data_IF_937341512553
#
_entry.id   IF_937341512553
#
_cell.length_a   1.000
_cell.length_b   1.000
_cell.length_c   1.000
_cell.angle_alpha   90.00
_cell.angle_beta   90.00
_cell.angle_gamma   90.00
#
_symmetry.space_group_name_H-M   'P 1'
#
loop_
_entity.id
_entity.type
_entity.pdbx_description
1 polymer ?
#
# COMPACT_ATOMS: atom_id res chain seq x y z
N UNK A 1 -4.69 18.19 0.43
CA UNK A 1 -4.45 16.65 0.02
C UNK A 1 -3.24 16.59 -0.27
N UNK A 2 -2.68 14.81 0.77
CA UNK A 2 -2.24 13.99 0.30
C UNK A 2 -2.57 12.30 0.23
N UNK A 3 -2.30 11.81 -0.81
CA UNK A 3 -2.18 10.46 -0.58
C UNK A 3 -1.25 9.36 -0.87
N UNK A 4 -1.46 8.52 -0.17
CA UNK A 4 -0.50 7.34 0.46
C UNK A 4 -0.82 5.92 0.38
N UNK A 5 -0.53 5.01 -0.56
CA UNK A 5 -0.81 3.52 -1.30
C UNK A 5 0.17 2.35 -0.63
N UNK A 6 -0.56 1.97 0.11
CA UNK A 6 0.45 0.31 0.28
C UNK A 6 -0.35 -0.52 -0.67
N UNK A 7 0.25 -1.20 -1.07
CA UNK A 7 0.00 -2.54 -1.99
C UNK A 7 0.45 -3.92 -1.86
N UNK A 8 -0.26 -4.89 -1.93
CA UNK A 8 0.56 -6.26 -2.10
C UNK A 8 0.64 -6.24 -3.80
N UNK A 9 1.78 -6.82 -4.16
CA UNK A 9 1.99 -7.06 -5.82
C UNK A 9 0.97 -8.27 -6.15
N UNK A 10 1.00 -8.15 -7.76
CA UNK A 10 -0.18 -9.02 -8.52
C UNK A 10 -0.22 -10.15 -8.24
N UNK A 11 -1.12 -11.40 -8.82
CA UNK A 11 -0.56 -12.74 -9.42
C UNK A 11 0.75 -12.76 -9.75
N UNK A 12 1.49 -13.93 -9.23
CA UNK A 12 2.54 -13.84 -9.25
C UNK A 12 2.68 -15.92 -9.62
N UNK A 13 3.72 -16.24 -10.00
CA UNK A 13 3.81 -18.32 -9.83
C UNK A 13 4.39 -18.42 -8.73
N UNK A 14 4.19 -19.67 -8.30
CA UNK A 14 4.77 -20.13 -6.79
C UNK A 14 6.12 -19.83 -6.69
N UNK A 15 6.36 -19.73 -5.62
CA UNK A 15 8.10 -19.66 -4.75
C UNK A 15 8.72 -20.91 -5.28
N UNK A 16 8.33 -22.24 -5.02
CA UNK A 16 8.47 -23.54 -5.14
C UNK A 16 7.32 -24.17 -5.23
N UNK A 17 7.64 -25.75 -6.09
CA UNK A 17 6.51 -26.30 -5.91
C UNK A 17 6.96 -27.34 -4.92
N UNK A 18 5.75 -28.02 -4.64
CA UNK A 18 5.82 -29.75 -3.85
C UNK A 18 6.36 -31.14 -4.46
N UNK A 19 6.75 -31.89 -3.83
CA UNK A 19 7.20 -32.82 -4.29
C UNK A 19 6.58 -33.08 -5.36
N UNK A 20 5.21 -33.45 -5.56
CA UNK A 20 4.39 -34.09 -6.25
C UNK A 20 3.07 -33.57 -7.09
N UNK A 21 3.79 -32.02 -6.72
CA UNK A 21 3.01 -30.95 -7.58
C UNK A 21 3.22 -31.89 -9.52
N UNK A 22 2.04 -31.52 -10.14
CA UNK A 22 1.30 -32.38 -11.02
C UNK A 22 2.14 -31.42 -12.25
N UNK A 23 2.75 -30.09 -12.12
CA UNK A 23 3.17 -28.89 -12.81
C UNK A 23 4.67 -29.09 -12.62
N UNK A 24 5.15 -28.33 -13.94
CA UNK A 24 6.73 -28.41 -13.74
C UNK A 24 7.14 -26.38 -13.58
N UNK A 25 8.59 -26.53 -13.34
CA UNK A 25 8.39 -25.18 -12.86
C UNK A 25 9.20 -24.33 -13.83
N UNK A 26 8.88 -25.19 -15.10
CA UNK A 26 8.81 -24.10 -17.14
C UNK A 26 7.61 -24.17 -17.19
N UNK A 27 6.25 -24.39 -16.75
CA UNK A 27 4.94 -24.01 -16.89
C UNK A 27 5.04 -22.28 -16.65
N UNK A 28 6.01 -21.94 -15.46
CA UNK A 28 5.54 -20.66 -15.54
C UNK A 28 6.93 -19.87 -16.51
N UNK A 29 6.55 -19.21 -17.37
CA UNK A 29 6.94 -18.80 -18.24
C UNK A 29 7.67 -17.46 -18.16
N UNK A 30 7.18 -16.86 -16.90
CA UNK A 30 7.81 -15.75 -16.37
C UNK A 30 9.35 -16.21 -15.56
N UNK A 31 9.05 -17.42 -15.02
CA UNK A 31 10.27 -17.69 -14.05
C UNK A 31 9.24 -18.15 -12.37
N UNK A 32 9.44 -18.89 -11.30
CA UNK A 32 8.96 -19.24 -10.14
C UNK A 32 9.48 -17.72 -9.57
N UNK A 33 8.42 -17.27 -8.62
CA UNK A 33 8.13 -16.33 -7.63
C UNK A 33 7.96 -14.93 -8.47
N UNK A 34 8.04 -14.68 -9.81
CA UNK A 34 7.63 -13.77 -10.80
C UNK A 34 6.28 -13.97 -10.79
N UNK A 35 5.87 -12.27 -11.49
CA UNK A 35 4.67 -11.56 -11.61
C UNK A 35 4.56 -12.11 -13.18
N UNK A 36 3.44 -12.54 -12.70
CA UNK A 36 2.68 -12.92 -14.21
C UNK A 36 2.07 -12.02 -15.20
N UNK A 37 1.71 -12.43 -15.80
CA UNK A 37 0.44 -11.37 -17.25
C UNK A 37 -0.77 -11.01 -16.50
N UNK A 38 -1.00 -11.50 -15.42
CA UNK A 38 -2.31 -10.92 -14.81
C UNK A 38 -1.84 -10.52 -13.64
N UNK A 39 -1.07 -10.87 -13.30
CA UNK A 39 -0.82 -9.77 -11.90
C UNK A 39 0.00 -8.63 -12.18
N UNK A 40 0.41 -8.07 -14.14
CA UNK A 40 0.60 -6.76 -14.22
C UNK A 40 -0.66 -6.47 -14.75
N UNK A 41 -1.32 -7.09 -15.10
CA UNK A 41 -3.14 -6.94 -15.71
C UNK A 41 -3.63 -6.00 -14.36
N UNK A 42 -3.55 -6.69 -13.33
CA UNK A 42 -4.61 -6.28 -12.15
C UNK A 42 -4.00 -4.98 -11.05
N UNK A 43 -3.15 -4.78 -12.02
CA UNK A 43 -2.28 -3.48 -10.57
C UNK A 43 -2.57 -2.57 -12.07
N UNK A 44 -2.03 -3.00 -13.21
CA UNK A 44 -2.81 -1.58 -14.52
C UNK A 44 -3.91 -0.99 -14.16
N UNK A 45 -5.21 -2.48 -14.14
CA UNK A 45 -6.62 -2.10 -13.88
C UNK A 45 -7.07 -1.31 -12.25
N UNK A 46 -6.55 -1.34 -11.71
CA UNK A 46 -6.13 -0.62 -10.40
C UNK A 46 -5.29 0.44 -10.40
N UNK A 47 -4.50 0.95 -10.64
CA UNK A 47 -4.01 2.04 -11.48
C UNK A 47 -5.17 2.99 -12.00
N UNK A 48 -5.41 2.78 -13.34
CA UNK A 48 -6.94 3.40 -14.01
C UNK A 48 -8.28 3.24 -13.07
N UNK A 49 -8.37 2.76 -12.42
CA UNK A 49 -9.60 2.57 -11.51
C UNK A 49 -8.93 4.17 -10.54
N UNK A 50 -7.94 3.69 -9.89
CA UNK A 50 -7.62 4.93 -8.61
C UNK A 50 -7.40 5.95 -9.44
N UNK A 51 -6.47 6.31 -10.66
CA UNK A 51 -7.04 8.01 -11.57
C UNK A 51 -8.09 8.27 -11.47
N UNK A 52 -9.18 7.40 -12.07
CA UNK A 52 -10.34 7.91 -12.31
C UNK A 52 -10.97 8.51 -10.98
N UNK A 53 -10.48 7.39 -9.80
CA UNK A 53 -10.83 8.49 -8.37
C UNK A 53 -10.83 9.44 -8.14
N UNK A 54 -9.27 9.96 -8.12
CA UNK A 54 -8.52 10.81 -7.90
C UNK A 54 -8.36 12.09 -9.34
N UNK A 55 -9.40 11.97 -10.29
CA UNK A 55 -8.95 12.76 -11.41
C UNK A 55 -8.92 14.53 -11.19
N UNK A 56 -9.50 14.75 -10.30
CA UNK A 56 -9.66 16.28 -9.93
C UNK A 56 -8.44 16.44 -9.22
N UNK A 57 -7.61 15.52 -8.45
CA UNK A 57 -6.63 15.78 -7.90
C UNK A 57 -5.02 15.70 -8.58
N UNK A 58 -5.52 14.32 -9.01
CA UNK A 58 -3.77 13.92 -9.87
C UNK A 58 -3.99 14.63 -11.26
N UNK A 59 -2.61 15.51 -11.32
CA UNK A 59 -2.17 16.09 -12.89
C UNK A 59 -1.59 15.35 -13.73
N UNK A 60 -0.88 13.77 -13.35
CA UNK A 60 0.01 13.47 -14.19
C UNK A 60 1.25 13.57 -14.32
N UNK A 61 1.68 14.57 -13.66
CA UNK A 61 3.33 15.47 -13.25
C UNK A 61 3.97 14.04 -12.47
N UNK A 62 5.38 14.10 -13.68
CA UNK A 62 5.73 13.00 -12.17
C UNK A 62 6.86 13.42 -11.07
N UNK A 63 6.59 14.65 -10.81
CA UNK A 63 7.29 15.55 -10.03
C UNK A 63 6.33 15.17 -8.82
N UNK A 64 5.03 14.78 -8.71
CA UNK A 64 3.78 15.07 -8.21
C UNK A 64 3.90 13.51 -7.16
N UNK A 65 4.50 12.70 -7.75
CA UNK A 65 4.54 11.57 -7.05
C UNK A 65 6.00 11.10 -6.42
N UNK A 66 5.96 10.16 -5.47
CA UNK A 66 6.86 9.55 -5.43
C UNK A 66 6.90 7.40 -4.97
N UNK A 67 7.59 6.91 -5.57
CA UNK A 67 7.03 5.42 -5.57
C UNK A 67 8.43 4.54 -4.96
N UNK A 68 8.31 3.94 -3.89
CA UNK A 68 8.80 3.69 -3.11
C UNK A 68 8.68 1.89 -3.34
N UNK A 69 9.80 1.04 -3.65
CA UNK A 69 9.67 -0.24 -3.88
C UNK A 69 10.74 -1.12 -2.61
N UNK A 70 10.06 -2.62 -1.99
CA UNK A 70 11.05 -3.54 -2.09
C UNK A 70 11.89 -3.65 -3.27
N UNK A 71 12.89 -4.50 -2.54
CA UNK A 71 13.98 -4.90 -3.52
C UNK A 71 13.79 -6.40 -3.97
N UNK A 72 12.36 -6.68 -4.05
CA UNK A 72 11.89 -8.09 -5.25
C UNK A 72 11.46 -7.61 -6.28
N UNK A 73 11.81 -8.30 -7.44
CA UNK A 73 11.65 -8.43 -8.78
C UNK A 73 10.05 -7.97 -9.11
N UNK A 74 9.05 -8.71 -7.99
CA UNK A 74 7.64 -9.09 -8.96
C UNK A 74 7.02 -7.76 -8.05
N UNK A 75 7.58 -7.14 -7.25
CA UNK A 75 6.85 -5.25 -6.67
C UNK A 75 7.37 -4.51 -7.50
N UNK A 76 8.85 -4.28 -8.17
CA UNK A 76 9.34 -3.52 -9.48
C UNK A 76 8.26 -3.90 -10.53
N UNK A 77 7.59 -4.61 -11.05
CA UNK A 77 6.95 -5.20 -12.13
C UNK A 77 5.18 -4.75 -11.99
N UNK A 78 5.23 -4.79 -10.33
CA UNK A 78 4.07 -4.26 -9.86
C UNK A 78 3.82 -2.84 -9.79
N UNK A 79 4.50 -1.33 -9.01
CA UNK A 79 4.62 -0.83 -9.28
C UNK A 79 4.70 0.19 -10.74
N UNK A 80 5.44 -0.71 -11.45
CA UNK A 80 5.66 0.21 -12.93
C UNK A 80 4.46 -0.17 -13.77
N UNK A 81 3.49 -1.53 -13.79
CA UNK A 81 2.43 -1.96 -13.78
C UNK A 81 1.03 -0.60 -13.61
N UNK A 82 1.70 -0.35 -12.18
CA UNK A 82 0.28 0.28 -11.49
C UNK A 82 0.44 1.51 -12.15
N UNK A 83 1.64 2.27 -11.82
CA UNK A 83 2.00 3.68 -12.57
C UNK A 83 1.20 3.90 -13.81
N UNK A 84 1.54 2.73 -14.99
CA UNK A 84 1.00 2.90 -16.43
C UNK A 84 -0.44 3.11 -16.51
N UNK A 85 -1.26 2.68 -15.36
CA UNK A 85 -3.08 3.23 -15.44
C UNK A 85 -2.42 4.48 -14.34
N UNK A 86 -1.88 4.57 -13.26
CA UNK A 86 -2.33 5.53 -12.23
C UNK A 86 -1.64 7.27 -13.23
N UNK A 87 -0.99 7.17 -13.56
CA UNK A 87 -0.24 8.11 -14.36
C UNK A 87 0.15 7.81 -15.88
N UNK A 88 -1.00 7.77 -16.57
CA UNK A 88 -0.67 8.06 -17.93
C UNK A 88 -0.68 9.36 -18.39
N UNK A 89 0.56 9.65 -18.74
CA UNK A 89 0.47 11.31 -19.41
C UNK A 89 -0.48 11.91 -20.62
N UNK A 90 -0.64 13.27 -19.68
CA UNK A 90 -1.50 13.71 -20.58
C UNK A 90 -0.65 14.49 -21.59
N UNK A 91 -0.77 15.31 -22.88
CA UNK A 91 0.03 15.93 -23.76
C UNK A 91 0.71 16.52 -23.48
N UNK A 92 0.88 17.08 -22.08
CA UNK A 92 1.93 17.96 -21.50
C UNK A 92 3.51 17.34 -21.16
N UNK A 93 3.10 15.79 -20.84
CA UNK A 93 3.90 14.78 -20.42
C UNK A 93 4.50 13.73 -21.13
N UNK A 94 4.00 13.56 -22.42
CA UNK A 94 3.85 12.78 -23.40
C UNK A 94 5.12 13.08 -23.88
N UNK A 95 5.76 12.00 -24.16
CA UNK A 95 7.24 12.53 -24.97
C UNK A 95 6.96 11.24 -26.46
N UNK A 96 6.30 11.03 -26.60
CA UNK A 96 5.27 10.19 -28.06
C UNK A 96 3.91 9.90 -28.21
N UNK A 97 3.08 9.76 -29.15
CA UNK A 97 2.01 9.67 -29.67
C UNK A 97 1.68 8.22 -29.45
N UNK A 98 2.80 7.27 -29.82
CA UNK A 98 2.16 5.77 -29.74
C UNK A 98 2.35 5.14 -28.66
N UNK A 99 2.64 5.65 -27.34
CA UNK A 99 2.59 5.14 -26.04
C UNK A 99 2.28 5.99 -24.99
N UNK A 100 1.00 5.26 -24.36
CA UNK A 100 0.59 6.64 -23.30
C UNK A 100 1.23 5.79 -22.09
N UNK A 101 2.45 6.26 -21.93
CA UNK A 101 3.29 5.98 -20.52
C UNK A 101 4.59 7.07 -20.89
N UNK A 102 4.94 7.20 -19.06
CA UNK A 102 6.15 8.37 -18.85
C UNK A 102 6.94 7.52 -17.66
N UNK A 103 8.00 7.94 -17.32
CA UNK A 103 9.00 7.04 -16.89
C UNK A 103 9.01 7.94 -15.16
N UNK A 104 8.63 7.35 -14.52
CA UNK A 104 8.56 7.70 -12.58
C UNK A 104 9.69 7.25 -12.57
N UNK A 105 10.32 7.71 -11.62
CA UNK A 105 11.71 7.54 -10.64
C UNK A 105 10.84 6.51 -9.48
N UNK A 106 11.60 5.80 -9.63
CA UNK A 106 11.22 4.78 -8.09
C UNK A 106 12.58 4.31 -7.00
N UNK A 107 12.23 4.58 -5.83
CA UNK A 107 13.86 4.34 -4.91
C UNK A 107 12.89 2.97 -4.12
N UNK A 108 14.35 2.53 -3.76
CA UNK A 108 14.30 1.51 -2.97
C UNK A 108 14.31 1.68 -1.44
N UNK A 109 13.56 0.99 -0.53
CA UNK A 109 13.35 1.01 0.91
C UNK A 109 12.70 -0.91 1.12
N UNK A 110 13.59 -1.14 2.34
CA UNK A 110 13.28 -2.36 2.79
C UNK A 110 11.80 -2.44 3.84
N UNK A 111 11.33 -2.44 4.26
CA UNK A 111 9.89 -2.66 4.69
C UNK A 111 9.23 -3.66 5.19
N UNK A 112 10.46 -4.70 4.19
CA UNK A 112 9.72 -6.05 4.70
C UNK A 112 9.37 -6.70 5.99
N UNK A 113 8.21 -6.59 6.13
CA UNK A 113 7.72 -7.13 8.25
C UNK A 113 7.72 -5.97 8.93
N UNK A 114 7.94 -5.03 8.75
CA UNK A 114 8.49 -3.55 9.26
C UNK A 114 7.22 -2.60 9.11
N UNK A 115 6.34 -2.86 10.03
CA UNK A 115 4.76 -1.92 10.18
C UNK A 115 4.87 -0.46 10.59
N UNK A 116 5.39 -0.74 11.67
CA UNK A 116 5.77 0.20 12.75
C UNK A 116 6.41 1.48 11.71
N UNK A 117 7.99 1.29 11.45
CA UNK A 117 8.88 2.14 11.12
C UNK A 117 7.96 2.38 9.60
N UNK A 118 7.38 1.56 8.87
CA UNK A 118 6.46 2.59 7.60
C UNK A 118 5.17 3.23 7.98
N UNK A 119 4.50 3.25 9.14
CA UNK A 119 3.92 4.19 9.88
C UNK A 119 4.39 5.59 10.22
N UNK A 120 5.57 5.44 10.88
CA UNK A 120 6.37 5.85 10.99
C UNK A 120 6.75 6.67 9.67
N UNK A 121 6.89 6.37 8.73
CA UNK A 121 7.33 7.04 7.31
C UNK A 121 6.53 8.01 6.96
N UNK A 122 5.15 6.98 6.93
CA UNK A 122 3.65 7.81 6.30
C UNK A 122 3.34 9.09 6.98
N UNK A 123 3.65 8.98 8.22
CA UNK A 123 3.20 10.09 9.66
C UNK A 123 4.26 11.03 8.83
N UNK A 124 5.65 11.07 8.97
CA UNK A 124 6.69 11.67 8.09
C UNK A 124 6.51 12.58 7.06
N UNK A 125 5.72 12.49 6.34
CA UNK A 125 5.16 12.57 4.83
C UNK A 125 4.11 13.62 4.87
N UNK A 126 3.24 13.13 5.46
CA UNK A 126 2.27 13.77 6.22
C UNK A 126 2.88 15.21 6.72
N UNK A 127 3.34 15.08 7.61
CA UNK A 127 4.39 16.01 8.88
C UNK A 127 5.06 16.74 7.82
N UNK A 128 5.85 16.60 6.29
CA UNK A 128 6.59 17.14 5.62
C UNK A 128 5.49 17.92 4.59
N UNK A 129 4.09 17.40 4.15
CA UNK A 129 3.16 17.97 3.38
C UNK A 129 2.88 19.45 4.42
N UNK A 130 2.92 19.11 5.59
CA UNK A 130 1.85 20.26 6.34
C UNK A 130 2.99 21.68 6.33
N UNK A 131 4.12 20.69 6.87
CA UNK A 131 5.34 22.17 6.81
C UNK A 131 5.72 22.74 6.00
N UNK A 132 5.08 21.92 4.59
CA UNK A 132 5.36 22.51 3.06
C UNK A 132 6.69 22.74 2.39
N UNK A 133 7.51 21.42 3.25
CA UNK A 133 8.67 20.62 2.62
C UNK A 133 8.62 20.54 1.43
N UNK A 134 7.79 19.62 0.86
CA UNK A 134 7.68 19.06 -0.81
C UNK A 134 6.52 19.38 -0.62
N UNK A 135 6.02 20.60 -1.13
CA UNK A 135 4.99 21.35 -1.61
C UNK A 135 4.17 20.46 -2.81
N UNK A 136 4.62 20.18 -3.81
CA UNK A 136 4.51 19.21 -5.06
C UNK A 136 3.80 17.87 -4.75
N UNK A 137 4.05 17.38 -3.64
CA UNK A 137 4.36 15.91 -3.52
C UNK A 137 2.83 15.65 -3.15
N UNK A 138 2.09 15.13 -4.03
CA UNK A 138 0.85 14.46 -3.45
C UNK A 138 0.30 13.21 -3.71
N UNK A 139 1.13 12.06 -4.15
CA UNK A 139 1.15 10.70 -4.05
C UNK A 139 2.25 10.08 -3.53
N UNK A 140 2.30 9.06 -2.31
CA UNK A 140 3.25 8.27 -2.12
C UNK A 140 2.68 6.54 -2.23
N UNK A 141 3.78 5.86 -3.01
CA UNK A 141 3.55 4.34 -2.96
C UNK A 141 3.99 3.34 -2.88
N UNK A 142 3.69 2.98 -2.00
CA UNK A 142 4.57 1.60 -1.18
C UNK A 142 4.37 0.18 -1.67
N UNK A 143 4.87 -0.40 -2.62
CA UNK A 143 5.05 -1.68 -3.33
C UNK A 143 5.92 -2.81 -2.38
N UNK A 144 4.87 -3.43 -1.84
CA UNK A 144 5.18 -4.61 -0.80
C UNK A 144 4.55 -5.85 -1.05
N UNK A 145 4.30 -6.50 0.29
CA UNK A 145 3.69 -7.87 -0.29
C UNK A 145 2.37 -7.84 0.99
N UNK A 146 1.55 -8.84 0.87
CA UNK A 146 0.44 -9.56 1.66
C UNK A 146 1.03 -9.57 3.32
N UNK A 147 1.64 -9.80 3.60
CA UNK A 147 1.96 -9.56 4.92
C UNK A 147 2.20 -8.50 5.44
N UNK A 148 2.74 -7.02 4.70
CA UNK A 148 2.58 -5.89 4.77
C UNK A 148 1.09 -5.67 4.83
N UNK A 149 0.41 -5.66 4.21
CA UNK A 149 -1.09 -5.47 4.26
C UNK A 149 -1.95 -6.01 5.80
N UNK A 150 -1.68 -7.30 5.76
CA UNK A 150 -2.32 -8.24 7.10
C UNK A 150 -1.45 -7.62 8.43
N UNK A 151 -0.39 -7.28 8.53
CA UNK A 151 0.44 -6.73 9.74
C UNK A 151 -0.39 -5.75 9.72
N UNK A 152 -0.25 -4.50 8.71
CA UNK A 152 -1.23 -3.09 8.90
C UNK A 152 -2.35 -3.52 9.34
N UNK A 153 -3.18 -4.23 8.63
CA UNK A 153 -4.83 -4.06 8.92
C UNK A 153 -4.80 -4.99 10.10
N UNK A 154 -3.94 -5.61 10.80
CA UNK A 154 -4.03 -6.44 12.38
C UNK A 154 -3.53 -4.93 13.11
N UNK A 155 -2.42 -4.11 13.28
CA UNK A 155 -1.96 -3.03 13.94
C UNK A 155 -3.45 -2.23 14.29
N UNK A 156 -4.24 -1.79 12.83
CA UNK A 156 -5.31 -1.12 13.07
C UNK A 156 -6.00 -1.68 13.67
N UNK A 157 -6.67 -2.90 14.28
CA UNK A 157 -7.78 -3.81 14.80
C UNK A 157 -8.58 -4.02 13.19
N UNK A 158 -8.15 -3.98 11.89
CA UNK A 158 -9.12 -4.20 11.03
C UNK A 158 -9.00 -5.49 10.32
N UNK A 159 -8.22 -6.27 10.62
CA UNK A 159 -8.00 -7.40 10.11
C UNK A 159 -9.16 -8.66 10.50
N UNK A 160 -9.45 -8.86 8.77
CA UNK A 160 -10.69 -10.18 8.77
C UNK A 160 -10.54 -11.53 8.99
N UNK A 161 -8.84 -11.72 9.18
CA UNK A 161 -8.82 -12.77 9.26
C UNK A 161 -8.55 -13.99 7.95
N UNK A 162 -8.78 -13.07 6.51
CA UNK A 162 -8.53 -13.51 5.60
C UNK A 162 -7.54 -13.17 4.60
N UNK A 163 -6.52 -13.92 4.07
CA UNK A 163 -5.11 -13.49 3.10
C UNK A 163 -5.62 -12.21 2.40
N UNK A 164 -4.66 -10.54 2.24
CA UNK A 164 -5.03 -10.11 1.86
C UNK A 164 -5.21 -10.82 -0.01
N UNK A 165 -5.87 -10.06 -0.93
CA UNK A 165 -5.77 -10.66 -2.61
C UNK A 165 -4.77 -9.89 -2.90
N UNK A 166 -4.25 -10.62 -4.41
CA UNK A 166 -3.02 -9.77 -5.02
C UNK A 166 -3.78 -8.27 -5.58
N UNK A 167 -2.98 -7.66 -6.05
CA UNK A 167 -2.89 -6.49 -6.01
C UNK A 167 -4.17 -4.95 -4.59
N UNK A 168 -4.28 -6.33 -3.83
CA UNK A 168 -4.85 -5.42 -2.59
C UNK A 168 -4.23 -4.19 -2.64
N UNK A 169 -4.77 -2.85 -1.72
CA UNK A 169 -3.93 -2.08 -1.43
C UNK A 169 -4.70 -1.00 -0.47
N UNK A 170 -4.36 -0.63 0.35
CA UNK A 170 -4.76 0.37 1.69
C UNK A 170 -4.35 1.64 1.09
N UNK A 171 -5.31 2.50 0.76
CA UNK A 171 -4.71 4.04 0.80
C UNK A 171 -5.13 4.87 2.19
N UNK A 172 -4.46 5.56 2.62
CA UNK A 172 -4.54 6.92 3.69
C UNK A 172 -4.67 8.46 2.92
N UNK A 173 -5.64 8.60 3.02
CA UNK A 173 -5.80 10.10 2.60
C UNK A 173 -5.51 10.90 3.87
N UNK A 174 -5.37 11.84 3.19
CA UNK A 174 -4.80 13.38 4.45
C UNK A 174 -5.35 14.65 3.55
N UNK A 175 -6.93 14.90 4.55
CA UNK A 175 -7.57 16.16 4.09
C UNK A 175 -7.38 17.11 4.75
N UNK A 176 -7.42 18.16 4.05
CA UNK A 176 -7.56 19.38 4.78
C UNK A 176 -8.81 20.05 4.57
N UNK A 177 -9.39 20.09 5.75
CA UNK A 177 -10.83 20.59 6.29
C UNK A 177 -11.12 22.29 5.99
N UNK A 178 -12.19 22.73 6.57
CA UNK A 178 -12.49 24.11 5.95
C UNK A 178 -11.86 25.21 6.87
N UNK A 179 -11.88 24.41 7.76
CA UNK A 179 -11.31 25.33 9.23
C UNK A 179 -9.74 25.62 9.68
N UNK A 180 -9.03 25.02 8.31
CA UNK A 180 -7.55 25.02 8.33
C UNK A 180 -6.85 23.73 8.99
N UNK A 181 -8.11 22.69 9.55
CA UNK A 181 -7.37 21.45 10.22
C UNK A 181 -7.46 20.52 9.27
N UNK A 182 -6.66 19.47 9.56
CA UNK A 182 -6.45 18.27 8.86
C UNK A 182 -7.27 17.04 9.32
N UNK A 183 -7.43 16.18 8.07
CA UNK A 183 -8.41 14.91 8.77
C UNK A 183 -7.70 13.26 7.89
N UNK A 184 -7.59 12.54 8.49
CA UNK A 184 -7.24 11.48 7.66
C UNK A 184 -8.54 10.25 7.34
N UNK A 185 -8.08 9.70 6.33
CA UNK A 185 -9.43 8.83 6.17
C UNK A 185 -8.27 7.29 5.74
N UNK A 186 -9.22 6.13 6.11
CA UNK A 186 -8.18 4.95 5.40
C UNK A 186 -9.07 4.29 4.33
N UNK A 187 -8.56 3.54 3.52
CA UNK A 187 -9.45 2.55 2.76
C UNK A 187 -8.90 1.40 1.97
N UNK A 188 -9.79 0.08 2.05
CA UNK A 188 -8.87 -0.78 2.04
C UNK A 188 -10.02 -1.31 0.60
N UNK A 189 -8.91 -1.48 -0.87
CA UNK A 189 -9.22 -2.17 -1.88
C UNK A 189 -8.78 -3.72 -2.38
N UNK A 190 -9.54 -4.42 -1.89
CA UNK A 190 -10.00 -5.94 -1.75
C UNK A 190 -10.53 -6.47 -2.56
N UNK A 191 -10.63 -5.86 -4.01
CA UNK A 191 -11.32 -6.96 -5.06
C UNK A 191 -10.31 -8.11 -5.24
N UNK A 192 -11.08 -9.33 -5.32
CA UNK A 192 -10.22 -10.44 -5.97
C UNK A 192 -9.86 -10.60 -7.33
N UNK A 193 -10.15 -9.68 -7.88
CA UNK A 193 -10.12 -9.80 -9.40
C UNK A 193 -10.39 -8.44 -10.22
N UNK A 194 -9.26 -7.59 -9.64
CA UNK A 194 -9.43 -5.98 -9.90
C UNK A 194 -9.59 -5.73 -11.42
N UNK A 195 -8.37 -6.76 -12.09
CA UNK A 195 -8.69 -6.64 -13.80
C UNK A 195 -10.11 -7.07 -14.26
N UNK A 196 -10.76 -7.34 -13.92
CA UNK A 196 -12.04 -7.62 -14.56
C UNK A 196 -13.49 -6.28 -13.79
N UNK A 197 -12.89 -6.11 -12.83
CA UNK A 197 -13.68 -5.04 -11.68
C UNK A 197 -13.07 -4.59 -10.31
N UNK A 198 -12.96 -3.39 -10.25
CA UNK A 198 -12.81 -3.16 -8.71
C UNK A 198 -14.23 -2.46 -8.03
N UNK A 199 -13.97 -3.35 -6.87
CA UNK A 199 -15.36 -3.06 -6.07
C UNK A 199 -15.40 -1.67 -5.00
N UNK A 200 -15.91 -0.99 -4.43
CA UNK A 200 -16.05 0.03 -3.33
C UNK A 200 -14.87 -0.43 -2.78
N UNK A 201 -14.32 0.61 -2.36
CA UNK A 201 -12.80 0.44 -0.91
C UNK A 201 -13.71 0.05 0.13
N UNK A 202 -13.76 -1.12 1.36
CA UNK A 202 -14.18 -0.93 2.22
C UNK A 202 -13.15 0.18 3.77
N UNK A 203 -14.01 1.19 4.09
CA UNK A 203 -13.47 2.37 4.93
C UNK A 203 -13.12 1.49 6.71
N UNK A 204 -12.17 2.04 6.37
CA UNK A 204 -11.24 1.09 7.64
C UNK A 204 -11.42 2.26 9.17
N UNK A 205 -12.04 1.35 10.13
CA UNK A 205 -12.99 2.22 10.96
C UNK A 205 -11.39 2.36 12.07
N UNK A 206 -10.64 3.19 12.72
CA UNK A 206 -9.84 3.35 13.76
C UNK A 206 -10.42 3.63 15.16
N UNK A 207 -10.27 2.32 16.24
CA UNK A 207 -11.11 2.80 17.32
C UNK A 207 -10.12 3.96 18.20
N UNK A 208 -10.92 5.30 18.33
CA UNK A 208 -10.86 5.95 19.08
C UNK A 208 -10.98 6.94 18.01
N UNK A 209 -11.01 6.77 16.85
CA UNK A 209 -11.34 7.90 15.56
C UNK A 209 -13.43 7.52 15.42
N UNK A 210 -13.69 8.97 15.56
CA UNK A 210 -15.62 8.88 15.41
C UNK A 210 -15.96 8.90 14.20
N UNK A 211 -15.19 7.88 13.42
CA UNK A 211 -16.50 7.65 12.37
C UNK A 211 -15.38 7.52 11.08
N UNK A 212 -16.01 7.93 10.07
CA UNK A 212 -14.92 7.53 8.61
C UNK A 212 -13.49 8.54 8.50
N UNK A 213 -13.44 9.22 8.82
CA UNK A 213 -12.42 10.42 8.92
C UNK A 213 -12.35 10.61 10.54
N UNK A 214 -10.69 10.79 10.67
CA UNK A 214 -10.02 11.02 11.73
C UNK A 214 -9.45 12.53 12.10
N UNK A 215 -10.04 12.95 12.83
CA UNK A 215 -8.20 14.19 12.66
C UNK A 215 -7.24 13.91 12.69
N UNK A 216 -6.01 14.52 12.34
CA UNK A 216 -4.96 14.16 12.15
C UNK A 216 -4.40 14.16 13.63
N UNK A 217 -4.34 15.27 14.32
CA UNK A 217 -3.65 14.96 15.98
C UNK A 217 -4.10 13.98 16.71
N UNK A 218 -5.50 13.16 16.45
CA UNK A 218 -5.87 11.96 17.50
C UNK A 218 -4.95 11.02 16.71
N UNK A 219 -5.20 11.08 15.57
CA UNK A 219 -5.15 9.82 14.60
C UNK A 219 -3.11 9.67 14.86
N UNK A 220 -2.41 10.47 15.22
CA UNK A 220 -0.91 10.76 15.27
C UNK A 220 -0.72 10.19 17.03
N UNK A 221 -1.96 10.70 17.99
CA UNK A 221 -2.14 9.84 19.38
C UNK A 221 -1.88 8.28 18.93
N UNK A 222 -2.87 7.93 18.36
CA UNK A 222 -3.39 6.62 18.35
C UNK A 222 -2.54 5.74 17.98
N UNK A 223 -1.44 6.12 16.69
CA UNK A 223 -0.68 5.36 15.91
C UNK A 223 0.51 5.72 16.20
N UNK A 224 0.71 6.50 17.10
CA UNK A 224 2.58 6.77 17.56
C UNK A 224 2.87 5.41 18.47
N UNK A 225 1.51 4.52 19.27
CA UNK A 225 1.61 3.47 20.08
C UNK A 225 2.40 2.13 19.24
N UNK A 226 2.32 2.20 18.21
CA UNK A 226 2.73 1.26 16.63
C UNK A 226 3.86 1.76 16.00
N UNK A 227 4.56 2.69 16.29
CA UNK A 227 5.98 3.00 15.76
C UNK A 227 6.63 2.87 16.93
N UNK A 228 8.17 2.07 16.35
CA UNK A 228 9.02 1.80 17.36
C UNK A 228 10.09 2.69 17.89
N UNK A 229 10.62 3.81 18.81
CA UNK A 229 11.30 4.44 18.96
C UNK A 229 12.87 4.25 18.53
N UNK A 230 13.43 2.58 19.10
CA UNK A 230 14.46 2.40 18.10
C UNK A 230 14.48 0.89 18.15
N UNK A 231 13.59 0.43 16.78
CA UNK A 231 13.59 -0.65 16.65
C UNK A 231 14.41 -1.64 16.60
N UNK A 232 15.46 -1.45 16.35
CA UNK A 232 17.38 -2.19 16.44
C UNK A 232 17.23 -2.12 17.75
N UNK A 233 16.89 -1.35 18.81
CA UNK A 233 17.24 -1.91 20.67
C UNK A 233 15.90 -2.47 21.09
N UNK A 234 14.70 -2.23 20.75
CA UNK A 234 13.88 -3.34 20.69
C UNK A 234 13.20 -4.23 20.48
N UNK A 235 14.16 -4.58 19.34
CA UNK A 235 14.46 -6.17 18.78
C UNK A 235 15.15 -7.08 19.84
N UNK A 236 15.96 -5.92 19.92
CA UNK A 236 17.68 -6.90 21.34
C UNK A 236 17.02 -6.77 22.06
N UNK A 237 15.89 -6.29 22.72
CA UNK A 237 15.60 -6.47 24.49
C UNK A 237 15.09 -8.01 24.67
N UNK A 238 16.11 -8.83 25.26
CA UNK A 238 15.77 -10.28 26.05
C UNK A 238 14.42 -10.69 26.88
N UNK A 239 14.09 -9.38 27.82
CA UNK A 239 12.65 -9.05 28.59
C UNK A 239 11.79 -9.01 27.77
N UNK A 240 11.85 -8.91 26.53
CA UNK A 240 10.01 -8.58 25.77
C UNK A 240 9.39 -9.61 25.75
N UNK A 241 10.24 -11.19 26.26
CA UNK A 241 9.28 -12.28 25.97
C UNK A 241 8.32 -12.79 26.64
N UNK A 242 8.11 -11.68 27.63
CA UNK A 242 6.49 -11.37 28.83
C UNK A 242 5.39 -10.61 28.13
N UNK A 243 5.88 -9.83 27.13
CA UNK A 243 4.55 -8.71 26.47
C UNK A 243 3.71 -9.59 25.25
N UNK A 244 3.75 -10.59 25.08
CA UNK A 244 2.49 -10.65 24.30
C UNK A 244 2.05 -12.22 24.78
N UNK A 245 1.41 -11.89 25.22
CA UNK A 245 0.04 -12.97 26.34
C UNK A 245 -1.00 -13.13 24.69
N UNK A 246 -0.75 -14.64 23.99
CA UNK A 246 -1.59 -15.12 22.99
C UNK A 246 -3.13 -14.22 22.86
N UNK A 247 -3.25 -13.47 21.80
CA UNK A 247 -5.07 -13.09 21.45
C UNK A 247 -5.79 -14.52 21.88
N UNK A 248 -6.12 -14.74 23.14
CA UNK A 248 -7.02 -15.84 23.05
C UNK A 248 -8.70 -16.03 22.03
N UNK A 249 -8.26 -16.66 21.10
CA UNK A 249 -9.34 -16.33 19.82
C UNK A 249 -11.19 -16.83 20.90
N UNK A 250 -11.67 -15.77 20.78
CA UNK A 250 -13.16 -16.59 20.80
C UNK A 250 -13.42 -17.75 20.33
N UNK A 251 -13.71 -18.70 21.29
CA UNK A 251 -14.08 -20.41 21.06
C UNK A 251 -16.04 -19.73 20.52
N UNK A 252 -16.23 -20.11 19.48
CA UNK A 252 -17.20 -20.04 19.14
C UNK A 252 -17.80 -21.32 19.79
N UNK A 253 -18.65 -21.10 20.75
CA UNK A 253 -19.58 -22.13 21.24
C UNK A 253 -20.30 -22.17 20.30
N UNK A 254 -20.44 -23.90 19.26
CA UNK A 254 -21.69 -24.33 18.75
C UNK A 254 -22.56 -24.77 19.78
#
# INVERSE_FOLDING_TARGET
MLVQMLFRHGHRAPFMLYPYDPNSMLDWKEGMGMLTQLGRLQHYALGVHLQERYKDFITTNPREIEMINSNNYRCQYGVYSFIAGLYSPTKEYSFTDEIRWQPIISRQANFQGKVGPLLGFMIDKMNDKLLQREPEKKIYIYSAHGSNIACLLLALDQYNWKGPPYASTVVLELWKDDDEDYSIRWLYFNSTNPEKKVDPPVVLKIDGCGGDFCSYGRFQDIIRRLIPDDWKKECNDSSQKERFQPFESPVHVS
#
